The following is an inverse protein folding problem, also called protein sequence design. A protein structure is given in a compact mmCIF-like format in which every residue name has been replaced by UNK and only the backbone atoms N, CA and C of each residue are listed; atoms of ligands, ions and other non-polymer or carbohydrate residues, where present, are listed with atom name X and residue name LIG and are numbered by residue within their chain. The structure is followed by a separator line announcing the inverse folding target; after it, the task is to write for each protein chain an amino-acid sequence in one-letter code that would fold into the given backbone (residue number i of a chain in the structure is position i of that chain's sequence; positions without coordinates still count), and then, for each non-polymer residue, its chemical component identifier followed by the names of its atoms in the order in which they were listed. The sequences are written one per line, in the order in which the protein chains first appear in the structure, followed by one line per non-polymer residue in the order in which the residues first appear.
data_IF_010650071693
#
_entry.id   IF_010650071693
#
_cell.length_a   1.000
_cell.length_b   1.000
_cell.length_c   1.000
_cell.angle_alpha   90.00
_cell.angle_beta   90.00
_cell.angle_gamma   90.00
#
_symmetry.space_group_name_H-M   'P 1'
#
loop_
_entity.id
_entity.type
_entity.pdbx_description
1 polymer ?
#
# COMPACT_ATOMS: atom_id res chain seq x y z
N UNK A 1 28.96 1.11 7.34
CA UNK A 1 29.05 2.05 8.56
C UNK A 1 29.08 0.88 9.51
N UNK A 2 30.91 0.52 10.24
CA UNK A 2 30.89 -0.17 11.73
C UNK A 2 30.74 0.49 12.67
N UNK A 3 29.87 1.16 13.25
CA UNK A 3 29.74 1.23 14.67
C UNK A 3 30.17 0.39 15.66
N UNK A 4 31.09 0.66 16.32
CA UNK A 4 31.98 -0.53 17.70
C UNK A 4 31.54 -1.17 18.43
N UNK A 5 31.48 -1.97 18.99
CA UNK A 5 30.72 -2.55 19.86
C UNK A 5 30.94 -1.89 21.64
N UNK A 6 32.06 -1.41 21.49
CA UNK A 6 32.86 -0.52 22.69
C UNK A 6 31.76 0.53 23.18
N UNK A 7 31.07 1.53 22.76
CA UNK A 7 30.22 2.53 23.16
C UNK A 7 29.22 1.83 23.58
N UNK A 8 28.54 0.95 23.80
CA UNK A 8 27.33 0.32 24.22
C UNK A 8 27.88 -0.26 25.66
N UNK A 9 29.03 -0.93 25.85
CA UNK A 9 29.68 -1.48 27.29
C UNK A 9 29.98 -0.46 27.96
N UNK A 10 29.71 1.24 27.77
CA UNK A 10 30.26 2.04 28.68
C UNK A 10 29.01 2.80 28.74
N UNK A 11 28.08 3.08 28.13
CA UNK A 11 26.49 3.63 28.85
C UNK A 11 25.84 2.52 29.68
N UNK A 12 25.84 1.53 29.61
CA UNK A 12 25.48 0.45 30.39
C UNK A 12 26.17 0.12 31.81
N UNK A 13 27.16 0.48 31.71
CA UNK A 13 27.97 0.33 33.27
C UNK A 13 27.62 2.00 33.87
N UNK A 14 27.93 3.02 33.04
CA UNK A 14 27.28 4.54 33.96
C UNK A 14 25.93 4.62 34.37
N UNK A 15 24.65 4.29 33.54
CA UNK A 15 23.41 4.31 34.13
C UNK A 15 23.16 3.21 35.42
N UNK A 16 23.92 1.39 35.60
CA UNK A 16 23.83 1.06 36.68
C UNK A 16 24.34 2.25 38.00
N UNK A 17 25.23 2.64 37.73
CA UNK A 17 26.02 3.37 39.23
C UNK A 17 25.40 4.41 39.63
N UNK A 18 24.56 5.48 38.29
CA UNK A 18 23.38 6.17 39.03
C UNK A 18 22.22 6.01 39.55
N UNK A 19 21.56 5.03 39.03
CA UNK A 19 20.32 4.21 39.79
C UNK A 19 21.15 4.01 41.33
N UNK A 20 21.97 3.42 41.16
CA UNK A 20 22.74 2.75 42.94
C UNK A 20 22.77 3.97 43.89
N UNK A 21 23.07 4.86 43.28
CA UNK A 21 23.25 6.25 44.10
C UNK A 21 21.70 7.05 44.84
N UNK A 22 20.69 6.82 44.38
CA UNK A 22 19.33 7.57 44.15
C UNK A 22 18.29 6.36 45.12
N UNK A 23 18.90 5.51 45.06
CA UNK A 23 17.77 4.30 46.05
C UNK A 23 17.91 4.43 47.24
N UNK A 24 19.28 5.28 47.57
CA UNK A 24 19.78 5.66 48.79
C UNK A 24 19.18 6.81 49.87
N UNK A 25 18.66 7.27 49.04
CA UNK A 25 18.12 9.29 49.47
C UNK A 25 16.92 8.96 49.44
N UNK A 26 15.61 7.85 49.60
CA UNK A 26 14.24 8.43 49.76
C UNK A 26 13.42 6.97 50.47
N UNK A 27 13.40 7.13 51.95
CA UNK A 27 13.02 6.46 52.50
C UNK A 27 11.81 7.09 53.29
N UNK A 28 10.78 7.09 52.89
CA UNK A 28 9.61 7.04 53.61
C UNK A 28 8.38 6.24 53.31
N UNK A 29 7.26 5.69 54.22
CA UNK A 29 6.77 4.48 54.39
C UNK A 29 5.84 4.33 53.48
N UNK A 30 5.99 3.37 52.73
CA UNK A 30 4.59 2.73 51.63
C UNK A 30 4.79 0.93 52.04
N UNK A 31 3.42 1.07 52.68
CA UNK A 31 2.84 -0.58 52.70
C UNK A 31 2.90 -1.12 51.69
N UNK A 32 3.15 -1.59 50.04
CA UNK A 32 2.59 -1.99 49.53
C UNK A 32 2.66 -3.30 48.90
N UNK A 33 1.23 -4.31 48.95
CA UNK A 33 1.80 -5.68 48.00
C UNK A 33 2.64 -5.47 46.86
N UNK A 34 3.48 -6.87 46.77
CA UNK A 34 3.99 -6.95 45.08
C UNK A 34 3.02 -6.90 44.20
N UNK A 35 2.90 -5.73 43.89
CA UNK A 35 1.86 -5.19 42.44
C UNK A 35 2.30 -5.97 41.00
N UNK A 36 2.15 -6.96 41.24
CA UNK A 36 2.76 -7.73 39.70
C UNK A 36 3.23 -6.81 38.87
N UNK A 37 4.00 -6.22 38.74
CA UNK A 37 4.35 -5.32 37.52
C UNK A 37 4.57 -5.98 36.52
N UNK A 38 4.02 -5.17 35.19
CA UNK A 38 4.36 -5.55 33.55
C UNK A 38 5.56 -5.74 33.25
N UNK A 39 6.56 -6.16 34.36
CA UNK A 39 7.95 -6.35 33.72
C UNK A 39 8.43 -7.38 34.26
N UNK A 40 8.83 -8.23 33.52
CA UNK A 40 9.40 -9.91 33.62
C UNK A 40 10.01 -9.67 35.04
N UNK A 41 10.05 -10.57 35.82
CA UNK A 41 10.59 -10.68 36.87
C UNK A 41 11.63 -11.43 37.03
N UNK A 42 12.42 -11.73 38.02
CA UNK A 42 13.52 -12.95 38.20
C UNK A 42 13.13 -13.84 38.79
N UNK A 43 11.67 -14.45 39.25
CA UNK A 43 11.05 -15.17 39.99
C UNK A 43 11.26 -16.64 38.70
N UNK A 44 11.70 -17.42 39.61
CA UNK A 44 11.51 -19.00 38.79
C UNK A 44 10.37 -19.53 39.20
N UNK A 45 9.52 -20.24 38.21
CA UNK A 45 8.95 -21.12 38.20
C UNK A 45 9.37 -22.27 39.08
N UNK A 46 8.44 -22.91 40.24
CA UNK A 46 8.67 -23.72 40.77
C UNK A 46 8.90 -25.23 40.07
N UNK A 47 10.09 -26.17 40.25
CA UNK A 47 9.77 -27.47 39.83
C UNK A 47 8.58 -28.38 39.68
N UNK A 48 8.57 -28.64 38.47
CA UNK A 48 7.06 -29.09 38.32
C UNK A 48 5.97 -28.36 38.86
N UNK A 49 5.61 -27.24 38.49
CA UNK A 49 4.49 -26.27 38.09
C UNK A 49 4.67 -25.79 36.82
N UNK A 50 2.98 -25.91 36.25
CA UNK A 50 2.86 -25.08 35.45
C UNK A 50 2.32 -23.69 35.86
N UNK A 51 2.49 -22.56 35.19
CA UNK A 51 2.01 -20.95 35.03
C UNK A 51 1.52 -21.08 34.13
N UNK A 52 0.27 -21.04 34.02
CA UNK A 52 -0.37 -20.29 32.50
C UNK A 52 -0.62 -19.07 33.25
N UNK A 53 -0.57 -17.89 31.82
CA UNK A 53 -0.45 -16.62 31.46
C UNK A 53 -1.61 -16.04 30.82
N UNK A 54 -2.61 -15.03 30.47
CA UNK A 54 -3.00 -14.40 29.66
C UNK A 54 -3.23 -13.15 29.50
N UNK A 55 -2.37 -12.63 28.64
CA UNK A 55 -2.57 -10.57 28.79
C UNK A 55 -3.13 -10.68 27.83
N UNK A 56 -3.89 -9.49 27.11
CA UNK A 56 -4.24 -8.48 26.66
C UNK A 56 -3.32 -7.09 26.26
N UNK A 57 -3.43 -6.42 25.20
CA UNK A 57 -2.56 -5.40 24.58
C UNK A 57 -3.98 -4.85 23.32
N UNK A 58 -3.81 -3.83 23.72
CA UNK A 58 -4.84 -2.74 22.83
C UNK A 58 -4.43 -1.58 21.95
N UNK A 59 -3.60 -1.48 21.27
CA UNK A 59 -2.88 -0.98 20.20
C UNK A 59 -4.34 -0.41 19.30
N UNK A 60 -4.34 1.09 19.00
CA UNK A 60 -4.74 2.11 17.83
C UNK A 60 -4.60 3.14 17.89
N UNK A 61 -4.20 3.00 16.54
CA UNK A 61 -3.51 4.79 15.82
C UNK A 61 -4.66 5.05 14.30
N UNK A 62 -4.33 6.13 14.59
CA UNK A 62 -4.76 6.87 13.41
C UNK A 62 -4.29 7.54 12.59
N UNK A 63 -2.54 7.93 13.31
CA UNK A 63 -1.60 8.45 12.51
C UNK A 63 -0.20 7.86 12.53
N UNK A 64 0.56 7.91 12.22
CA UNK A 64 1.80 8.38 12.08
C UNK A 64 2.92 9.16 12.09
N UNK A 65 4.38 8.58 13.13
CA UNK A 65 5.37 9.70 12.75
C UNK A 65 6.06 9.58 11.34
N UNK A 66 6.57 11.06 10.97
CA UNK A 66 7.01 11.38 9.53
C UNK A 66 8.82 11.04 10.18
N UNK A 67 9.43 11.07 8.94
CA UNK A 67 11.19 11.35 9.27
C UNK A 67 11.25 12.69 9.40
N UNK A 68 10.57 13.56 9.06
CA UNK A 68 10.37 14.72 10.44
C UNK A 68 10.39 15.10 11.27
N UNK A 69 9.40 14.03 12.15
CA UNK A 69 8.84 14.30 13.24
C UNK A 69 7.75 15.12 13.38
N UNK A 70 6.71 15.04 12.42
CA UNK A 70 5.72 15.59 12.58
C UNK A 70 4.44 14.14 12.29
N UNK A 71 3.75 14.62 12.70
CA UNK A 71 1.89 13.00 12.28
C UNK A 71 1.78 13.36 10.68
N UNK A 72 1.15 12.46 10.45
CA UNK A 72 0.64 12.09 9.18
C UNK A 72 -0.56 10.83 9.20
N UNK A 73 -1.39 11.16 8.69
CA UNK A 73 -2.78 10.27 8.93
C UNK A 73 -2.40 8.90 7.65
N UNK A 74 -2.98 7.82 8.24
CA UNK A 74 -3.07 6.54 8.08
C UNK A 74 -3.37 6.49 6.67
N UNK A 75 -4.80 7.53 6.47
CA UNK A 75 -5.34 7.86 4.86
C UNK A 75 -4.71 8.28 4.22
N UNK A 76 -3.95 9.25 4.92
CA UNK A 76 -3.29 10.16 3.65
C UNK A 76 -2.40 9.70 2.18
N UNK A 77 -1.70 8.25 2.79
CA UNK A 77 -0.99 7.75 1.59
C UNK A 77 -1.62 7.09 0.50
N UNK A 78 -3.42 6.48 0.82
CA UNK A 78 -3.90 6.40 -0.18
C UNK A 78 -5.16 7.88 -1.12
N UNK A 79 -4.45 8.95 -0.18
CA UNK A 79 -5.21 10.04 -0.79
C UNK A 79 -4.53 10.93 -1.80
N UNK A 80 -5.13 11.40 -2.46
CA UNK A 80 -4.84 11.94 -3.76
C UNK A 80 -5.94 13.18 -4.32
N UNK A 81 -5.02 14.64 -4.67
CA UNK A 81 -6.17 15.53 -5.49
C UNK A 81 -6.25 15.45 -6.99
N UNK A 82 -5.72 13.92 -7.48
CA UNK A 82 -5.84 13.55 -8.41
C UNK A 82 -5.29 12.52 -8.76
N UNK A 83 -6.41 11.14 -8.76
CA UNK A 83 -5.94 9.97 -9.18
C UNK A 83 -5.81 9.71 -10.68
N UNK A 84 -4.13 9.86 -11.30
CA UNK A 84 -3.75 9.30 -12.62
C UNK A 84 -2.55 9.00 -12.62
N UNK A 85 -1.84 8.85 -13.56
CA UNK A 85 -0.75 8.15 -13.91
C UNK A 85 0.28 7.97 -13.29
N UNK A 86 0.44 8.90 -12.03
CA UNK A 86 1.46 8.94 -11.23
C UNK A 86 0.96 8.12 -10.02
N UNK A 87 -0.59 7.59 -9.53
CA UNK A 87 -0.49 7.01 -8.14
C UNK A 87 -0.93 5.38 -8.92
N UNK A 88 -1.45 5.31 -10.22
CA UNK A 88 -1.79 4.21 -11.23
C UNK A 88 -0.80 4.50 -12.83
N UNK A 89 0.49 3.76 -12.30
CA UNK A 89 1.53 3.89 -13.61
C UNK A 89 0.68 3.28 -15.16
N UNK A 90 -0.43 2.05 -14.34
CA UNK A 90 -1.18 1.69 -15.85
C UNK A 90 -1.91 3.03 -16.72
N UNK A 91 -1.81 3.78 -16.30
CA UNK A 91 -3.00 4.74 -16.71
C UNK A 91 -1.80 5.41 -17.42
N UNK A 92 -0.22 5.10 -17.71
CA UNK A 92 0.58 6.28 -18.40
C UNK A 92 0.63 6.22 -19.77
N UNK A 93 0.21 4.87 -20.30
CA UNK A 93 -0.09 4.76 -21.68
C UNK A 93 -0.96 5.63 -22.56
N UNK A 94 -2.71 5.39 -21.57
CA UNK A 94 -3.40 6.29 -21.48
C UNK A 94 -3.24 7.39 -21.25
N UNK A 95 -2.67 8.12 -20.49
CA UNK A 95 -2.64 9.66 -20.86
C UNK A 95 -1.64 10.08 -21.99
N UNK A 96 -0.79 9.25 -22.46
CA UNK A 96 -0.05 9.63 -23.64
C UNK A 96 -0.71 9.68 -24.60
N UNK A 97 -1.90 8.51 -24.66
CA UNK A 97 -2.69 8.50 -25.73
C UNK A 97 -3.61 9.59 -26.28
N UNK A 98 -4.21 10.16 -25.03
CA UNK A 98 -5.21 11.13 -24.82
C UNK A 98 -4.52 12.58 -25.04
N UNK A 99 -2.99 13.30 -24.89
CA UNK A 99 -2.40 13.75 -24.90
C UNK A 99 -2.34 14.01 -26.93
N UNK A 100 -2.26 12.99 -27.68
CA UNK A 100 -2.55 12.93 -29.00
C UNK A 100 -3.51 13.63 -29.16
N UNK A 101 -4.65 12.33 -28.80
CA UNK A 101 -6.19 12.49 -28.88
C UNK A 101 -6.91 14.39 -28.95
N UNK A 102 -6.00 14.93 -28.03
CA UNK A 102 -6.94 15.92 -27.64
C UNK A 102 -5.86 17.11 -28.29
N UNK A 103 -4.43 16.71 -28.81
CA UNK A 103 -3.45 17.99 -29.81
C UNK A 103 -3.02 18.93 -28.19
N UNK A 104 -3.05 17.97 -26.88
CA UNK A 104 -2.36 18.63 -25.79
C UNK A 104 -1.26 18.30 -24.89
N UNK A 105 0.04 18.17 -25.43
CA UNK A 105 1.27 17.84 -24.43
C UNK A 105 1.33 17.82 -23.07
N UNK A 106 0.41 18.89 -22.77
CA UNK A 106 0.42 19.43 -21.06
C UNK A 106 -0.35 18.39 -20.84
N UNK A 107 -1.49 17.83 -21.52
CA UNK A 107 -3.02 17.33 -20.27
C UNK A 107 -2.29 16.13 -19.59
N UNK A 108 -2.91 16.38 -18.24
CA UNK A 108 -3.11 14.88 -17.39
C UNK A 108 -4.17 14.43 -17.05
N UNK A 109 -4.17 13.15 -17.38
CA UNK A 109 -5.17 12.40 -16.95
C UNK A 109 -5.60 12.12 -15.75
N UNK A 110 -6.62 12.37 -15.08
CA UNK A 110 -7.57 12.45 -13.72
C UNK A 110 -8.92 11.18 -13.95
N UNK A 111 -8.95 10.72 -13.03
CA UNK A 111 -10.16 10.11 -12.37
C UNK A 111 -10.62 10.92 -11.51
N UNK A 112 -10.14 12.16 -11.00
CA UNK A 112 -10.34 13.16 -9.98
C UNK A 112 -9.82 12.89 -8.67
N UNK A 113 -10.44 13.59 -7.75
CA UNK A 113 -9.77 13.44 -6.34
C UNK A 113 -10.28 12.27 -5.63
N UNK A 114 -9.46 11.40 -4.96
CA UNK A 114 -9.47 10.26 -4.00
C UNK A 114 -9.12 10.94 -2.20
N UNK A 115 -9.90 10.59 -1.92
CA UNK A 115 -9.77 11.26 -0.38
C UNK A 115 -9.87 9.71 0.81
N UNK A 116 -9.45 9.63 1.58
CA UNK A 116 -9.22 8.10 2.57
C UNK A 116 -9.05 8.64 3.67
N UNK A 117 -9.65 7.88 5.01
CA UNK A 117 -9.63 8.12 6.15
C UNK A 117 -9.33 6.42 6.42
N UNK A 118 -8.40 6.63 7.09
CA UNK A 118 -8.17 4.92 8.13
C UNK A 118 -8.02 4.98 9.24
N UNK A 119 -8.24 3.91 9.86
CA UNK A 119 -8.47 3.60 11.39
C UNK A 119 -7.82 2.39 11.50
N UNK A 120 -6.35 1.81 12.40
CA UNK A 120 -6.19 0.48 13.00
C UNK A 120 -6.19 0.29 14.46
N UNK A 121 -6.01 -1.25 14.43
CA UNK A 121 -6.71 -1.58 15.62
C UNK A 121 -5.57 -3.13 15.81
N UNK A 122 -4.71 -2.91 16.42
CA UNK A 122 -4.16 -4.74 16.81
C UNK A 122 -4.78 -5.27 18.32
N UNK A 123 -5.04 -5.87 18.27
CA UNK A 123 -5.39 -6.65 19.58
C UNK A 123 -4.30 -8.24 19.86
N UNK A 124 -3.66 -8.29 21.03
CA UNK A 124 -2.72 -8.99 21.16
C UNK A 124 -3.23 -10.02 22.08
N UNK A 125 -3.59 -10.75 22.15
CA UNK A 125 -3.82 -11.94 23.42
C UNK A 125 -2.53 -13.04 23.23
N UNK A 126 -1.73 -12.84 24.30
CA UNK A 126 -0.52 -13.93 24.47
C UNK A 126 -0.76 -14.62 25.24
N UNK A 127 -1.26 -16.05 25.16
CA UNK A 127 -1.35 -17.62 26.01
C UNK A 127 0.07 -17.65 26.33
N UNK A 128 0.81 -17.44 27.43
CA UNK A 128 2.04 -18.30 27.68
C UNK A 128 2.04 -19.34 28.51
N UNK A 129 2.22 -20.64 28.46
CA UNK A 129 2.40 -21.52 29.47
C UNK A 129 3.89 -21.67 29.53
N UNK A 130 4.00 -21.88 30.58
CA UNK A 130 5.90 -22.06 31.29
C UNK A 130 5.65 -22.98 32.30
N UNK A 131 6.95 -23.81 32.24
CA UNK A 131 6.63 -25.36 32.96
C UNK A 131 7.93 -25.17 33.82
N UNK A 132 8.03 -25.36 35.35
CA UNK A 132 9.46 -25.69 36.06
C UNK A 132 9.79 -26.53 36.11
N UNK A 133 10.89 -26.74 34.82
CA UNK A 133 11.42 -28.20 35.15
C UNK A 133 12.40 -28.77 36.18
N UNK A 134 13.42 -27.64 36.51
CA UNK A 134 14.16 -27.47 37.77
C UNK A 134 13.71 -26.03 38.84
N UNK A 135 14.55 -26.57 39.70
CA UNK A 135 13.88 -25.25 40.67
C UNK A 135 14.89 -23.92 40.21
N UNK A 136 15.70 -24.29 39.04
CA UNK A 136 16.43 -22.93 38.43
C UNK A 136 15.82 -23.17 36.87
N UNK A 137 15.41 -24.04 36.70
CA UNK A 137 15.12 -24.46 35.08
C UNK A 137 13.89 -24.14 34.47
N UNK A 138 12.96 -23.11 34.08
CA UNK A 138 11.86 -23.24 33.05
C UNK A 138 11.80 -22.99 31.91
N UNK A 139 11.27 -23.62 31.26
CA UNK A 139 10.71 -23.57 29.75
C UNK A 139 9.49 -22.90 29.48
N UNK A 140 9.06 -22.49 28.60
CA UNK A 140 7.99 -21.27 28.06
C UNK A 140 7.68 -21.64 27.00
N UNK A 141 6.40 -21.98 26.63
CA UNK A 141 5.63 -21.72 25.45
C UNK A 141 4.88 -20.47 24.97
N UNK A 142 5.14 -19.89 24.01
CA UNK A 142 3.62 -18.24 23.99
C UNK A 142 3.40 -18.41 22.66
N UNK A 143 2.05 -18.41 22.67
CA UNK A 143 1.19 -18.62 21.26
C UNK A 143 0.29 -17.28 21.32
N UNK A 144 0.34 -16.07 20.66
CA UNK A 144 -0.32 -15.20 20.47
C UNK A 144 -1.16 -15.14 19.71
N UNK A 145 -2.64 -14.82 20.18
CA UNK A 145 -3.78 -15.06 19.51
C UNK A 145 -3.66 -12.94 18.95
N UNK A 146 -3.80 -13.22 17.68
CA UNK A 146 -4.11 -11.78 17.09
C UNK A 146 -5.18 -11.40 16.37
N UNK A 147 -5.83 -10.37 16.49
CA UNK A 147 -6.79 -9.80 15.86
C UNK A 147 -6.19 -8.28 15.22
N UNK A 148 -6.09 -8.00 14.20
CA UNK A 148 -5.77 -6.48 13.54
C UNK A 148 -7.53 -6.41 12.25
N UNK A 149 -7.23 -5.05 12.48
CA UNK A 149 -8.74 -4.63 12.11
C UNK A 149 -8.03 -3.23 11.57
N UNK A 150 -8.30 -3.11 10.29
CA UNK A 150 -8.54 -1.64 9.53
C UNK A 150 -8.96 -1.11 9.19
N UNK A 151 -10.02 -0.37 9.05
CA UNK A 151 -11.24 0.52 8.98
C UNK A 151 -10.87 1.67 7.81
N UNK A 152 -11.39 1.54 6.83
CA UNK A 152 -11.60 2.36 5.44
C UNK A 152 -12.62 3.59 5.36
N UNK A 153 -12.42 4.35 5.26
CA UNK A 153 -13.24 5.41 4.60
C UNK A 153 -12.62 5.84 3.07
N UNK A 154 -13.46 5.66 2.19
CA UNK A 154 -12.96 6.65 0.94
C UNK A 154 -13.78 7.25 0.60
N UNK A 155 -14.27 8.43 -0.11
CA UNK A 155 -14.36 9.37 -0.62
C UNK A 155 -13.95 10.11 -2.04
N UNK A 156 -14.37 9.49 -2.91
CA UNK A 156 -14.20 9.94 -4.49
C UNK A 156 -15.26 10.98 -4.90
N UNK A 157 -14.63 11.98 -5.78
CA UNK A 157 -14.96 12.66 -6.29
C UNK A 157 -16.24 13.74 -5.49
N UNK A 158 -16.26 13.80 -4.18
CA UNK A 158 -17.06 14.70 -3.31
C UNK A 158 -17.34 16.04 -3.77
N UNK A 159 -16.02 16.84 -4.58
CA UNK A 159 -16.40 18.46 -4.71
C UNK A 159 -16.49 18.13 -6.11
N UNK A 160 -17.62 18.59 -6.38
CA UNK A 160 -17.80 18.58 -8.09
C UNK A 160 -17.00 20.11 -8.60
N UNK A 161 -15.78 20.87 -7.89
CA UNK A 161 -15.11 21.34 -8.80
C UNK A 161 -13.63 20.99 -9.06
N UNK A 162 -13.60 19.67 -8.69
CA UNK A 162 -12.27 18.61 -8.87
C UNK A 162 -12.87 17.47 -9.10
N UNK A 163 -13.70 17.44 -10.32
CA UNK A 163 -14.42 16.14 -11.16
C UNK A 163 -12.72 15.49 -12.12
N UNK A 164 -12.88 14.09 -11.82
CA UNK A 164 -12.33 14.14 -13.42
C UNK A 164 -12.22 14.33 -14.72
N UNK A 165 -11.01 14.30 -16.13
CA UNK A 165 -11.30 14.48 -17.40
C UNK A 165 -11.73 13.27 -17.91
N UNK A 166 -11.93 12.06 -17.02
CA UNK A 166 -11.74 10.70 -17.79
C UNK A 166 -12.61 10.10 -16.47
N UNK A 167 -13.86 9.09 -17.46
CA UNK A 167 -14.57 8.06 -16.31
C UNK A 167 -13.68 6.90 -16.56
N UNK A 168 -14.50 5.96 -15.72
CA UNK A 168 -14.18 4.19 -16.09
C UNK A 168 -15.13 4.31 -16.86
N UNK A 169 -15.44 3.21 -17.40
CA UNK A 169 -16.17 2.06 -18.83
C UNK A 169 -16.90 0.93 -17.68
N UNK A 170 -18.05 1.09 -16.76
CA UNK A 170 -17.83 -0.19 -16.44
C UNK A 170 -18.25 -1.22 -17.30
N UNK A 171 -18.22 -3.13 -16.57
CA UNK A 171 -18.06 -3.65 -17.49
C UNK A 171 -19.10 -3.97 -18.71
N UNK A 172 -20.90 -3.46 -17.87
CA UNK A 172 -22.18 -3.21 -18.59
C UNK A 172 -22.14 -2.69 -19.66
N UNK A 173 -20.95 -1.58 -20.01
CA UNK A 173 -21.05 -0.31 -21.09
C UNK A 173 -20.04 -1.08 -22.34
N UNK A 174 -18.82 -1.36 -21.98
CA UNK A 174 -17.32 -1.84 -22.27
C UNK A 174 -17.38 -2.14 -24.08
N UNK A 175 -18.59 -3.03 -24.17
CA UNK A 175 -19.15 -3.67 -25.40
C UNK A 175 -19.67 -2.44 -26.15
N UNK A 176 -20.29 -2.04 -25.49
CA UNK A 176 -20.94 -0.61 -26.33
C UNK A 176 -19.76 0.52 -26.49
N UNK A 177 -18.71 0.98 -25.99
CA UNK A 177 -17.58 1.75 -26.14
C UNK A 177 -16.94 1.38 -26.57
N UNK A 178 -16.71 0.20 -26.64
CA UNK A 178 -15.85 -0.57 -27.48
C UNK A 178 -16.03 -0.49 -29.26
N UNK A 179 -17.12 -0.31 -29.17
CA UNK A 179 -18.22 -0.81 -31.09
C UNK A 179 -18.05 0.70 -31.30
N UNK A 180 -17.72 1.89 -30.58
CA UNK A 180 -18.21 2.91 -31.24
C UNK A 180 -16.51 3.53 -31.08
N UNK A 181 -15.63 2.98 -30.48
CA UNK A 181 -14.24 3.26 -30.26
C UNK A 181 -14.14 2.52 -31.97
N UNK A 182 -14.27 1.25 -32.08
CA UNK A 182 -13.61 0.29 -32.83
C UNK A 182 -14.64 1.28 -34.45
N UNK A 183 -15.43 1.81 -34.74
CA UNK A 183 -16.38 2.42 -35.59
C UNK A 183 -15.57 3.74 -36.29
N UNK A 184 -15.21 4.68 -34.97
CA UNK A 184 -14.21 5.75 -35.66
C UNK A 184 -12.75 5.37 -36.13
N UNK A 185 -12.11 4.40 -35.18
CA UNK A 185 -10.98 3.79 -35.79
C UNK A 185 -10.93 2.94 -37.23
N UNK A 186 -11.86 2.34 -37.61
CA UNK A 186 -12.15 1.96 -38.61
C UNK A 186 -12.52 3.06 -39.73
N UNK A 187 -13.32 3.93 -39.67
CA UNK A 187 -13.28 4.71 -40.30
C UNK A 187 -12.35 5.89 -40.85
N UNK A 188 -11.65 5.84 -39.64
CA UNK A 188 -10.15 6.88 -40.08
C UNK A 188 -9.17 5.93 -40.93
N UNK A 189 -8.92 4.69 -40.53
CA UNK A 189 -7.98 3.72 -40.99
C UNK A 189 -8.16 3.52 -42.47
N UNK A 190 -9.88 3.59 -42.99
CA UNK A 190 -10.10 3.01 -44.30
C UNK A 190 -9.63 4.51 -45.16
N UNK A 191 -9.93 6.01 -44.35
CA UNK A 191 -9.86 6.94 -45.12
C UNK A 191 -8.03 7.23 -45.25
N UNK A 192 -7.54 6.97 -44.34
CA UNK A 192 -5.55 7.06 -44.33
C UNK A 192 -5.40 6.27 -45.63
N UNK A 193 -5.96 5.06 -45.79
CA UNK A 193 -5.25 4.17 -46.75
C UNK A 193 -5.74 4.50 -48.42
N UNK A 194 -7.02 4.94 -47.99
CA UNK A 194 -7.64 5.46 -49.37
C UNK A 194 -7.22 6.75 -49.82
N UNK A 195 -6.49 7.37 -48.87
CA UNK A 195 -5.44 8.79 -49.26
C UNK A 195 -4.28 8.40 -49.65
N UNK A 196 -3.89 6.94 -48.91
CA UNK A 196 -2.56 6.54 -49.30
C UNK A 196 -2.50 5.95 -50.68
N UNK A 197 -3.71 5.31 -50.90
CA UNK A 197 -3.63 4.96 -52.86
C UNK A 197 -3.59 5.71 -53.39
N UNK A 198 -4.48 6.98 -53.40
CA UNK A 198 -4.37 8.50 -54.36
C UNK A 198 -2.94 8.70 -54.41
N UNK A 199 -1.99 9.15 -53.22
CA UNK A 199 -0.85 8.99 -52.90
C UNK A 199 0.07 8.14 -54.22
N UNK A 200 0.08 7.17 -53.83
CA UNK A 200 0.52 5.93 -54.92
C UNK A 200 0.28 6.17 -56.32
N UNK A 201 -1.38 6.42 -56.75
CA UNK A 201 -1.16 6.35 -58.23
C UNK A 201 -1.96 7.69 -58.80
N UNK A 202 -1.78 9.06 -57.90
CA UNK A 202 -1.26 10.02 -58.84
C UNK A 202 -0.02 10.44 -60.12
N UNK A 203 0.56 10.14 -59.11
CA UNK A 203 2.37 10.36 -60.31
C UNK A 203 2.17 9.49 -61.64
N UNK A 204 1.28 8.46 -61.52
CA UNK A 204 1.27 7.92 -62.60
C UNK A 204 -0.16 7.85 -63.63
N UNK A 205 -0.88 8.06 -63.12
CA UNK A 205 -1.96 8.35 -63.18
C UNK A 205 -2.73 10.22 -63.10
N UNK A 206 -2.17 10.95 -63.24
CA UNK A 206 -2.29 12.48 -63.05
C UNK A 206 -4.10 13.24 -62.75
N UNK A 207 -4.27 12.30 -64.02
CA UNK A 207 -6.01 12.97 -64.48
C UNK A 207 -7.04 12.00 -64.00
N UNK A 208 -6.33 11.11 -62.94
CA UNK A 208 -7.61 10.34 -62.65
C UNK A 208 -8.51 10.73 -61.81
N UNK A 209 -9.19 10.19 -61.33
CA UNK A 209 -10.69 10.65 -60.63
C UNK A 209 -9.82 10.90 -58.83
N UNK A 210 -10.04 11.78 -58.32
CA UNK A 210 -9.31 12.51 -56.67
C UNK A 210 -7.60 12.73 -56.86
N UNK A 211 -7.75 12.98 -58.08
CA UNK A 211 -6.17 13.14 -57.98
C UNK A 211 -5.81 14.81 -58.59
N UNK A 212 -6.75 15.39 -58.63
CA UNK A 212 -6.35 17.19 -58.84
C UNK A 212 -5.95 17.37 -57.21
N UNK A 213 -6.52 17.17 -56.34
CA UNK A 213 -6.77 17.99 -55.11
C UNK A 213 -5.24 17.61 -54.82
N UNK A 214 -4.65 16.45 -54.61
CA UNK A 214 -3.69 15.57 -54.33
C UNK A 214 -2.29 16.12 -54.91
N UNK A 215 -2.67 16.29 -56.44
CA UNK A 215 -1.63 16.88 -57.02
C UNK A 215 -1.18 18.59 -56.78
N UNK A 216 -2.39 18.93 -56.30
CA UNK A 216 -1.90 20.45 -55.59
C UNK A 216 -1.02 20.52 -54.52
N UNK A 217 -1.17 19.96 -53.49
CA UNK A 217 -0.51 19.41 -52.33
C UNK A 217 -0.24 18.14 -51.89
N UNK A 218 0.51 17.31 -52.49
CA UNK A 218 0.71 15.89 -52.46
C UNK A 218 1.55 16.25 -50.61
N UNK A 219 2.49 16.85 -50.23
CA UNK A 219 2.83 17.08 -49.04
C UNK A 219 1.98 16.94 -48.07
N UNK A 220 1.29 17.95 -47.93
CA UNK A 220 0.10 18.10 -46.90
C UNK A 220 -1.06 16.55 -47.13
N UNK A 221 -1.19 16.46 -48.20
CA UNK A 221 -2.11 15.26 -48.11
C UNK A 221 -1.36 13.66 -47.28
N UNK A 222 0.24 13.68 -47.70
CA UNK A 222 0.83 12.81 -47.14
C UNK A 222 1.26 13.20 -45.44
N UNK A 223 0.99 14.62 -45.09
CA UNK A 223 1.10 14.82 -43.35
C UNK A 223 -0.39 14.69 -43.14
N UNK A 224 -1.48 14.58 -43.96
CA UNK A 224 -2.68 14.25 -43.12
C UNK A 224 -2.93 13.31 -42.81
N UNK A 225 -2.19 12.12 -43.69
CA UNK A 225 -2.24 10.52 -43.69
C UNK A 225 -1.98 10.15 -42.43
N UNK A 226 -0.40 10.77 -42.32
CA UNK A 226 0.52 10.45 -41.26
C UNK A 226 -0.80 10.79 -39.45
N UNK A 227 -1.04 12.31 -39.57
CA UNK A 227 -1.96 12.40 -38.45
C UNK A 227 -3.06 11.95 -38.30
N UNK A 228 -3.42 10.91 -39.32
CA UNK A 228 -4.70 10.24 -38.65
C UNK A 228 -4.59 8.95 -38.86
N UNK A 229 -3.06 9.00 -38.82
CA UNK A 229 -2.69 7.09 -38.10
C UNK A 229 -2.08 7.28 -36.92
N UNK A 230 -2.12 8.39 -36.72
CA UNK A 230 -1.00 8.68 -35.70
C UNK A 230 -2.68 8.92 -34.48
N UNK A 231 -3.52 9.78 -34.83
CA UNK A 231 -4.97 9.60 -34.29
C UNK A 231 -5.44 8.28 -33.96
N UNK A 232 -5.87 7.37 -35.01
CA UNK A 232 -6.10 6.21 -34.72
C UNK A 232 -5.25 5.28 -33.90
N UNK A 233 -3.97 5.33 -33.80
CA UNK A 233 -3.18 4.17 -32.96
C UNK A 233 -3.34 4.95 -31.58
N UNK A 234 -3.20 6.47 -31.66
CA UNK A 234 -3.66 7.09 -30.13
C UNK A 234 -4.60 6.61 -29.63
N UNK A 235 -6.19 6.52 -29.89
CA UNK A 235 -7.50 5.98 -29.95
C UNK A 235 -7.41 4.68 -29.53
N UNK A 236 -6.56 3.61 -30.14
CA UNK A 236 -6.38 2.02 -29.78
C UNK A 236 -5.86 2.14 -28.43
N UNK A 237 -4.68 2.90 -28.02
CA UNK A 237 -3.62 2.82 -26.92
C UNK A 237 -4.53 3.55 -25.41
N UNK A 238 -5.07 4.50 -25.53
CA UNK A 238 -5.91 5.40 -24.84
C UNK A 238 -7.06 4.36 -24.32
N UNK A 239 -8.24 4.72 -25.37
CA UNK A 239 -9.55 4.03 -25.06
C UNK A 239 -10.01 2.84 -25.72
N UNK A 240 -8.72 2.08 -26.02
CA UNK A 240 -9.12 0.51 -26.97
C UNK A 240 -10.39 0.65 -27.86
N UNK A 241 -10.44 -0.23 -28.60
CA UNK A 241 -11.06 -0.80 -29.68
C UNK A 241 -11.91 -2.15 -29.73
N UNK A 242 -11.74 -2.83 -28.35
CA UNK A 242 -12.40 -4.30 -27.71
C UNK A 242 -12.60 -4.11 -26.51
N UNK A 243 -13.62 -5.04 -26.10
CA UNK A 243 -13.81 -5.32 -24.27
C UNK A 243 -13.08 -5.21 -23.58
N UNK A 244 -11.62 -5.86 -23.39
CA UNK A 244 -10.86 -5.75 -22.57
C UNK A 244 -9.87 -4.41 -22.46
N UNK A 245 -9.62 -3.64 -23.31
CA UNK A 245 -9.11 -2.64 -23.22
C UNK A 245 -9.52 -1.08 -23.30
N UNK A 246 -11.18 -1.32 -23.78
CA UNK A 246 -11.69 -0.56 -23.67
C UNK A 246 -12.17 0.09 -21.75
N UNK A 247 -11.86 0.58 -21.09
CA UNK A 247 -11.34 0.40 -19.36
C UNK A 247 -11.90 1.85 -18.92
N UNK A 248 -11.32 3.01 -19.47
CA UNK A 248 -11.53 4.64 -19.46
C UNK A 248 -12.49 4.92 -20.81
N UNK A 249 -13.05 6.27 -20.57
CA UNK A 249 -13.39 6.85 -21.51
C UNK A 249 -13.30 8.70 -21.16
N UNK A 250 -12.95 9.63 -22.13
CA UNK A 250 -13.08 11.03 -21.69
C UNK A 250 -14.53 11.43 -21.12
N UNK A 251 -14.74 12.37 -20.11
CA UNK A 251 -16.04 12.71 -19.20
C UNK A 251 -15.94 13.18 -20.24
N UNK A 252 -17.88 12.48 -20.20
CA UNK A 252 -19.20 13.75 -21.13
C UNK A 252 -19.25 15.52 -20.84
N UNK A 253 -18.82 16.14 -21.71
CA UNK A 253 -18.93 17.63 -21.20
C UNK A 253 -17.31 18.41 -20.38
N UNK A 254 -16.73 17.39 -20.31
CA UNK A 254 -15.29 17.62 -19.68
C UNK A 254 -14.35 18.62 -21.29
N UNK A 255 -13.56 19.55 -20.69
CA UNK A 255 -12.52 19.82 -21.59
C UNK A 255 -11.76 19.06 -22.40
N UNK A 256 -11.54 17.76 -22.00
CA UNK A 256 -10.71 16.39 -22.71
C UNK A 256 -11.88 15.94 -23.77
N UNK A 257 -12.88 15.93 -23.52
CA UNK A 257 -13.67 15.23 -24.47
C UNK A 257 -13.94 16.24 -25.65
N UNK A 258 -14.26 17.68 -25.49
CA UNK A 258 -14.19 18.52 -26.40
C UNK A 258 -12.86 18.91 -27.42
N UNK A 259 -12.02 18.76 -26.57
CA UNK A 259 -10.73 18.78 -27.44
C UNK A 259 -10.45 17.59 -28.42
N UNK A 260 -10.78 16.26 -28.21
CA UNK A 260 -10.28 15.14 -28.89
C UNK A 260 -11.69 15.69 -29.81
N UNK A 261 -12.72 15.94 -29.63
CA UNK A 261 -13.79 16.22 -30.39
C UNK A 261 -13.55 17.38 -31.78
N UNK A 262 -12.92 17.95 -31.12
CA UNK A 262 -12.20 19.58 -32.32
C UNK A 262 -11.01 18.62 -32.94
N UNK A 263 -10.60 17.80 -32.97
CA UNK A 263 -9.26 17.68 -33.44
C UNK A 263 -10.33 16.40 -34.66
N UNK A 264 -10.91 15.40 -33.89
CA UNK A 264 -11.49 14.57 -35.03
C UNK A 264 -12.47 15.50 -36.44
N UNK A 265 -12.87 16.36 -35.76
CA UNK A 265 -13.76 17.41 -36.64
C UNK A 265 -12.68 18.45 -37.27
N UNK A 266 -11.45 18.00 -36.97
CA UNK A 266 -10.09 19.04 -37.77
C UNK A 266 -9.76 17.85 -39.15
N UNK A 267 -9.58 17.16 -38.28
CA UNK A 267 -9.46 15.67 -39.00
C UNK A 267 -10.40 15.22 -40.44
N UNK A 268 -11.36 15.31 -40.10
CA UNK A 268 -12.19 15.31 -40.75
C UNK A 268 -12.54 16.06 -42.17
N UNK A 269 -12.18 17.16 -41.60
CA UNK A 269 -12.14 18.43 -42.60
C UNK A 269 -10.98 18.44 -43.20
N UNK A 270 -9.77 18.41 -43.08
CA UNK A 270 -8.63 17.91 -43.87
C UNK A 270 -8.99 16.80 -45.38
N UNK A 271 -9.30 15.27 -44.42
CA UNK A 271 -9.54 14.29 -45.41
C UNK A 271 -10.57 14.74 -46.68
N UNK A 272 -11.57 15.26 -46.10
CA UNK A 272 -12.52 15.53 -47.07
C UNK A 272 -12.07 16.90 -48.24
N UNK A 273 -10.92 17.64 -48.09
CA UNK A 273 -10.28 18.21 -49.05
C UNK A 273 -9.65 17.26 -50.21
N UNK A 274 -9.47 15.78 -50.31
CA UNK A 274 -8.58 15.27 -50.70
C UNK A 274 -9.75 14.11 -51.23
N UNK A 275 -10.37 13.11 -50.19
CA UNK A 275 -11.31 12.51 -50.20
C UNK A 275 -12.78 12.56 -50.84
N UNK A 276 -13.25 14.08 -50.99
CA UNK A 276 -14.53 14.39 -50.49
C UNK A 276 -15.26 14.53 -49.38
N UNK A 277 -16.62 14.80 -49.95
CA UNK A 277 -17.38 14.75 -48.68
C UNK A 277 -17.57 13.94 -47.71
N UNK A 278 -17.99 12.57 -47.77
CA UNK A 278 -18.05 11.47 -46.99
C UNK A 278 -16.67 11.05 -46.51
N UNK A 279 -15.84 11.66 -46.53
CA UNK A 279 -14.96 11.10 -45.93
C UNK A 279 -14.56 11.16 -44.00
N UNK A 280 -14.00 10.56 -43.62
CA UNK A 280 -13.66 10.37 -41.92
C UNK A 280 -14.45 9.66 -41.59
N UNK A 281 -14.71 10.12 -40.21
CA UNK A 281 -15.50 9.37 -39.31
C UNK A 281 -16.85 9.88 -38.72
N UNK A 282 -17.89 9.55 -38.93
CA UNK A 282 -18.64 10.51 -38.73
C UNK A 282 -19.81 10.24 -37.30
N UNK A 283 -18.94 10.03 -36.45
CA UNK A 283 -19.09 9.58 -34.63
C UNK A 283 -18.14 9.89 -34.35
N UNK A 284 -18.22 10.76 -32.94
CA UNK A 284 -17.04 10.63 -32.09
C UNK A 284 -16.74 9.54 -31.30
N UNK A 285 -15.74 9.77 -30.53
CA UNK A 285 -15.10 8.63 -29.11
C UNK A 285 -16.20 8.26 -28.45
N UNK A 286 -16.25 7.03 -27.48
CA UNK A 286 -17.46 7.26 -26.53
C UNK A 286 -16.86 8.50 -25.44
N UNK A 287 -18.01 9.01 -24.51
CA UNK A 287 -18.09 9.37 -23.65
C UNK A 287 -18.19 9.15 -22.24
N UNK A 288 -17.94 8.84 -20.91
CA UNK A 288 -18.14 8.29 -19.77
C UNK A 288 -19.30 9.20 -19.22
N UNK A 289 -20.83 9.24 -19.01
CA UNK A 289 -21.48 9.94 -18.35
C UNK A 289 -21.44 10.54 -17.02
N UNK A 290 -21.12 9.58 -16.42
CA UNK A 290 -21.10 9.36 -14.96
C UNK A 290 -19.86 9.80 -14.69
N UNK A 291 -18.94 10.78 -13.55
CA UNK A 291 -18.04 10.90 -12.99
C UNK A 291 -17.74 9.37 -12.12
N UNK A 292 -16.41 9.30 -11.91
CA UNK A 292 -15.61 8.33 -11.75
C UNK A 292 -16.05 8.23 -9.91
N UNK A 293 -16.80 6.76 -9.50
CA UNK A 293 -17.36 6.79 -8.39
C UNK A 293 -16.30 5.66 -7.51
N UNK A 294 -16.42 5.54 -6.17
CA UNK A 294 -16.20 4.47 -5.60
C UNK A 294 -16.50 3.16 -6.05
N UNK A 295 -17.55 2.84 -6.75
CA UNK A 295 -17.77 1.11 -7.25
C UNK A 295 -17.06 1.35 -8.65
N UNK A 296 -16.59 2.48 -9.14
CA UNK A 296 -15.59 1.91 -10.08
C UNK A 296 -14.23 2.17 -9.86
N UNK A 297 -13.72 2.72 -9.09
CA UNK A 297 -12.82 1.48 -7.84
C UNK A 297 -12.36 0.48 -7.48
N UNK A 298 -13.69 0.26 -7.07
CA UNK A 298 -13.32 -1.18 -5.62
C UNK A 298 -14.02 -1.93 -6.81
N UNK A 299 -15.43 -1.67 -7.92
CA UNK A 299 -16.60 -2.86 -8.63
C UNK A 299 -17.36 -2.97 -7.20
N UNK A 300 -18.30 -4.29 -7.83
CA UNK A 300 -19.49 -4.89 -7.48
C UNK A 300 -18.87 -6.15 -7.14
N UNK A 301 -19.77 -6.47 -6.00
CA UNK A 301 -19.87 -8.46 -6.16
C UNK A 301 -19.72 -9.26 -7.75
N UNK A 302 -20.43 -8.71 -8.75
CA UNK A 302 -20.35 -9.43 -9.77
C UNK A 302 -19.44 -8.28 -11.01
N UNK A 303 -18.72 -7.36 -10.82
CA UNK A 303 -18.41 -6.51 -11.68
C UNK A 303 -17.04 -5.93 -10.95
N UNK A 304 -15.93 -6.29 -12.00
CA UNK A 304 -14.23 -5.74 -11.33
C UNK A 304 -14.56 -4.19 -11.93
N UNK A 305 -13.72 -3.29 -10.72
CA UNK A 305 -13.97 -2.23 -10.91
C UNK A 305 -11.90 -1.99 -11.17
N UNK A 306 -11.77 -0.67 -11.22
CA UNK A 306 -10.16 0.05 -11.91
C UNK A 306 -9.20 -0.98 -11.37
N UNK A 307 -9.26 -1.28 -9.55
CA UNK A 307 -7.98 -1.75 -8.83
C UNK A 307 -7.77 -3.24 -9.49
N UNK A 308 -9.00 -3.99 -9.18
CA UNK A 308 -8.58 -5.47 -10.20
C UNK A 308 -8.56 -5.57 -11.99
N UNK A 309 -8.61 -4.33 -12.54
CA UNK A 309 -8.46 -4.36 -13.85
C UNK A 309 -6.94 -4.32 -13.79
N UNK A 310 -6.41 -4.38 -15.07
CA UNK A 310 -4.97 -4.07 -15.61
C UNK A 310 -4.34 -2.66 -15.64
N UNK A 311 -5.08 -1.54 -15.07
CA UNK A 311 -4.71 -0.45 -15.34
C UNK A 311 -4.58 -0.27 -14.00
N UNK A 312 -5.76 -0.85 -12.90
CA UNK A 312 -5.15 -0.92 -11.20
C UNK A 312 -4.23 -1.48 -10.74
N UNK A 313 -3.66 -2.68 -11.53
CA UNK A 313 -2.35 -3.65 -11.15
C UNK A 313 -2.76 -5.21 -10.33
N UNK A 314 -4.72 -4.75 -11.01
CA UNK A 314 -5.02 -6.37 -10.25
C UNK A 314 -5.01 -6.17 -8.49
N UNK A 315 -5.46 -5.51 -7.94
CA UNK A 315 -5.39 -5.17 -6.32
C UNK A 315 -6.92 -5.93 -6.02
N UNK A 316 -6.99 -5.72 -4.90
CA UNK A 316 -7.56 -6.23 -4.27
C UNK A 316 -8.72 -4.83 -3.61
N UNK A 317 -9.66 -5.04 -3.35
CA UNK A 317 -10.81 -3.83 -3.05
C UNK A 317 -10.35 -2.92 -2.12
N UNK A 318 -10.63 -1.75 -1.88
CA UNK A 318 -10.22 -1.48 -0.57
C UNK A 318 -11.60 -1.03 0.28
N UNK A 319 -11.04 -2.03 1.43
CA UNK A 319 -12.72 -2.40 2.41
C UNK A 319 -11.84 -2.24 3.85
N UNK A 320 -13.29 -2.23 4.58
CA UNK A 320 -12.47 -2.49 6.39
C UNK A 320 -11.42 -4.18 6.05
N UNK A 321 -11.04 -4.07 6.91
CA UNK A 321 -9.90 -5.09 6.94
C UNK A 321 -9.83 -5.96 8.41
N UNK A 322 -10.31 -7.31 8.67
CA UNK A 322 -10.57 -7.55 9.83
C UNK A 322 -10.17 -8.98 9.71
N UNK A 323 -9.42 -9.39 10.69
CA UNK A 323 -9.04 -10.57 10.84
C UNK A 323 -8.10 -10.84 12.32
N UNK A 324 -8.23 -12.13 12.22
CA UNK A 324 -7.96 -13.10 13.45
C UNK A 324 -7.18 -14.38 13.60
N UNK A 325 -5.81 -14.07 13.84
CA UNK A 325 -5.17 -15.30 13.33
C UNK A 325 -4.14 -15.74 15.00
N UNK A 326 -3.11 -16.50 14.22
CA UNK A 326 -2.02 -17.15 15.55
C UNK A 326 -1.40 -15.73 14.91
N UNK A 327 -0.52 -15.16 15.56
CA UNK A 327 1.08 -14.35 15.58
C UNK A 327 2.07 -15.34 15.20
N UNK A 328 3.39 -14.76 15.44
CA UNK A 328 4.36 -15.87 16.09
C UNK A 328 4.82 -16.22 17.26
N UNK A 329 4.29 -17.43 16.98
CA UNK A 329 4.77 -18.47 18.28
C UNK A 329 5.98 -18.73 18.61
N UNK A 330 6.41 -18.02 20.02
CA UNK A 330 7.82 -18.27 20.41
C UNK A 330 8.10 -19.31 21.62
N UNK A 331 9.28 -19.98 22.02
CA UNK A 331 9.63 -20.88 22.75
C UNK A 331 11.16 -20.19 23.61
N UNK A 332 10.47 -20.20 24.73
CA UNK A 332 11.47 -19.45 25.86
C UNK A 332 12.31 -20.41 26.73
N UNK A 333 13.41 -20.01 27.36
CA UNK A 333 13.79 -20.97 28.22
C UNK A 333 14.50 -19.78 29.35
N UNK A 334 14.47 -20.03 30.29
CA UNK A 334 14.57 -19.29 31.32
C UNK A 334 15.61 -20.09 32.59
N UNK A 335 16.86 -19.45 33.17
CA UNK A 335 17.95 -19.76 33.83
C UNK A 335 17.85 -18.77 35.08
N UNK A 336 17.69 -19.81 35.96
CA UNK A 336 18.34 -18.31 37.31
C UNK A 336 19.38 -19.03 37.97
N UNK A 337 20.05 -17.87 37.49
CA UNK A 337 21.81 -17.70 38.04
C UNK A 337 22.38 -17.91 39.27
N UNK A 338 21.05 -17.23 39.81
CA UNK A 338 21.22 -17.04 41.76
C UNK A 338 20.52 -16.90 42.52
N UNK A 339 20.13 -17.27 43.33
CA UNK A 339 18.69 -17.26 44.20
C UNK A 339 19.45 -16.87 45.74
N UNK A 340 18.92 -16.01 46.37
CA UNK A 340 19.43 -15.69 47.94
C UNK A 340 17.94 -15.64 48.89
N UNK A 341 16.98 -15.20 47.57
CA UNK A 341 15.98 -14.85 48.89
C UNK A 341 15.42 -16.14 49.51
N UNK A 342 15.15 -16.27 51.17
CA UNK A 342 14.78 -16.72 51.75
C UNK A 342 13.65 -16.85 52.27
N UNK A 343 12.64 -17.94 51.92
CA UNK A 343 11.13 -17.59 51.43
C UNK A 343 10.73 -17.35 53.18
N UNK A 344 11.36 -17.91 53.82
CA UNK A 344 10.81 -17.64 55.58
C UNK A 344 10.86 -16.52 56.37
N UNK A 345 11.55 -15.37 55.73
CA UNK A 345 11.95 -14.33 56.70
C UNK A 345 11.42 -13.37 56.51
N UNK A 346 10.13 -12.39 56.30
CA UNK A 346 9.44 -10.85 56.02
C UNK A 346 10.60 -10.27 56.77
N UNK A 347 11.49 -10.05 58.11
CA UNK A 347 12.33 -9.16 58.66
C UNK A 347 13.69 -9.29 58.46
N UNK A 348 14.05 -9.90 57.31
CA UNK A 348 15.89 -9.47 57.23
C UNK A 348 16.37 -8.14 57.15
N UNK A 349 17.09 -7.65 57.57
CA UNK A 349 17.63 -6.42 57.27
C UNK A 349 18.34 -6.40 55.85
N UNK A 350 19.29 -8.19 55.90
CA UNK A 350 20.16 -8.64 54.38
C UNK A 350 19.16 -8.15 53.60
N UNK A 351 20.61 -8.05 52.92
CA UNK A 351 20.09 -7.90 51.16
C UNK A 351 19.96 -9.09 50.67
N UNK A 352 18.61 -9.15 50.15
CA UNK A 352 18.34 -10.55 49.01
C UNK A 352 18.27 -10.07 48.08
N UNK A 353 18.88 -10.63 46.36
CA UNK A 353 18.95 -11.05 45.27
C UNK A 353 18.48 -11.81 44.35
N UNK A 354 18.41 -11.62 43.33
CA UNK A 354 17.66 -12.78 42.36
C UNK A 354 18.36 -12.63 40.84
N UNK A 355 18.70 -13.41 40.16
CA UNK A 355 19.27 -12.90 38.81
C UNK A 355 18.91 -14.26 37.99
N UNK A 356 17.80 -13.88 36.93
CA UNK A 356 17.44 -14.58 36.08
C UNK A 356 18.14 -14.18 34.86
N UNK A 357 18.77 -15.02 33.76
CA UNK A 357 18.56 -15.09 32.39
C UNK A 357 17.75 -15.46 31.65
N UNK A 358 17.32 -14.98 30.35
CA UNK A 358 16.39 -16.25 29.52
C UNK A 358 16.41 -15.71 27.95
N UNK A 359 16.29 -17.19 27.21
CA UNK A 359 16.54 -17.06 25.30
C UNK A 359 15.88 -17.71 25.11
N UNK A 360 15.15 -16.84 23.90
CA UNK A 360 14.03 -17.36 23.21
C UNK A 360 13.89 -17.37 21.46
N UNK A 361 13.16 -18.29 21.24
CA UNK A 361 13.19 -18.18 19.60
C UNK A 361 11.71 -18.28 19.35
N UNK A 362 11.60 -16.94 18.41
CA UNK A 362 10.18 -17.03 18.19
C UNK A 362 9.97 -17.27 16.30
N UNK A 363 9.03 -18.06 15.80
CA UNK A 363 8.85 -18.96 14.73
C UNK A 363 7.90 -17.77 13.67
N UNK A 364 8.09 -17.76 12.58
CA UNK A 364 7.66 -16.91 11.92
C UNK A 364 6.00 -18.25 11.44
N UNK A 365 5.36 -17.79 12.06
CA UNK A 365 3.79 -18.76 12.06
C UNK A 365 2.43 -17.82 11.93
N UNK A 366 3.54 -16.58 12.13
CA UNK A 366 2.01 -16.01 11.46
C UNK A 366 1.71 -15.44 10.05
N UNK A 367 0.85 -14.96 9.70
CA UNK A 367 0.31 -14.61 8.67
C UNK A 367 1.23 -13.16 8.00
N UNK A 368 1.93 -14.04 6.51
CA UNK A 368 2.40 -12.75 6.15
C UNK A 368 0.68 -11.75 5.34
N UNK A 369 1.75 -10.33 5.24
CA UNK A 369 0.77 -9.46 4.36
C UNK A 369 0.29 -9.78 3.08
N UNK A 370 -0.12 -9.48 2.26
CA UNK A 370 -0.96 -9.90 1.24
C UNK A 370 -0.95 -8.52 0.22
N UNK A 371 0.41 -9.22 -0.84
CA UNK A 371 0.59 -8.13 -1.97
C UNK A 371 -0.41 -7.46 -2.88
N UNK A 372 -2.11 -8.19 -2.55
CA UNK A 372 -3.11 -7.32 -3.25
C UNK A 372 -3.90 -6.72 -2.67
N UNK A 373 -3.75 -7.14 -0.94
CA UNK A 373 -4.28 -6.30 -0.10
C UNK A 373 -3.73 -5.37 0.66
N UNK A 374 -3.61 -4.20 -0.16
CA UNK A 374 -2.45 -2.96 0.34
C UNK A 374 -3.06 -2.61 1.45
N UNK A 375 -4.11 -2.94 2.37
CA UNK A 375 -4.81 -2.19 3.68
C UNK A 375 -4.72 -3.36 4.61
N UNK A 376 -4.04 -4.50 4.38
CA UNK A 376 -4.04 -5.53 5.32
C UNK A 376 -2.84 -5.56 5.79
N UNK A 377 -2.92 -5.80 7.53
CA UNK A 377 -2.14 -5.71 8.85
C UNK A 377 -1.76 -7.70 8.90
N UNK A 378 -0.10 -7.84 8.74
CA UNK A 378 0.13 -8.78 9.62
C UNK A 378 -0.43 -9.37 10.58
N UNK A 379 -0.26 -10.23 11.36
CA UNK A 379 -0.68 -11.20 12.45
C UNK A 379 1.03 -10.74 13.21
N UNK A 380 1.99 -10.62 12.47
CA UNK A 380 3.01 -10.96 13.41
C UNK A 380 4.03 -10.15 12.19
N UNK A 381 5.45 -10.23 13.21
CA UNK A 381 6.47 -9.67 12.55
C UNK A 381 7.43 -10.27 11.53
N UNK A 382 7.21 -12.01 11.96
CA UNK A 382 7.84 -13.06 11.30
C UNK A 382 9.04 -13.51 12.36
N UNK A 383 10.00 -14.05 11.99
CA UNK A 383 11.49 -15.11 13.23
C UNK A 383 11.85 -14.20 13.53
N UNK A 384 12.64 -14.37 15.02
CA UNK A 384 13.61 -13.87 15.71
C UNK A 384 14.18 -14.61 16.98
N UNK A 385 15.45 -14.25 17.30
CA UNK A 385 15.86 -14.38 18.89
C UNK A 385 15.89 -13.31 19.77
N UNK A 386 15.33 -13.84 20.90
CA UNK A 386 15.14 -12.77 22.03
C UNK A 386 16.02 -13.27 23.32
N UNK A 387 16.76 -12.47 24.03
CA UNK A 387 17.45 -12.67 25.19
C UNK A 387 17.02 -11.77 26.14
N UNK A 388 16.35 -11.44 27.46
CA UNK A 388 16.22 -11.16 28.37
C UNK A 388 17.03 -11.29 29.85
N UNK A 389 17.39 -10.40 30.79
CA UNK A 389 17.75 -10.43 32.21
C UNK A 389 16.97 -9.73 32.66
N UNK A 390 16.26 -9.93 34.32
CA UNK A 390 16.00 -9.67 35.10
C UNK A 390 16.81 -9.95 36.64
N UNK A 391 16.56 -8.66 36.82
CA UNK A 391 17.48 -8.82 38.49
C UNK A 391 16.49 -7.79 39.65
N UNK A 392 16.10 -9.26 40.56
CA UNK A 392 15.09 -8.35 41.82
C UNK A 392 16.31 -8.18 42.96
N UNK A 393 16.24 -6.87 43.55
CA UNK A 393 16.75 -6.86 44.94
C UNK A 393 15.85 -6.47 45.86
N UNK A 394 15.93 -6.70 46.85
CA UNK A 394 14.82 -6.91 48.24
C UNK A 394 16.26 -6.44 49.40
N UNK A 395 15.44 -5.23 50.51
CA UNK A 395 16.30 -4.85 51.62
C UNK A 395 15.25 -4.38 52.41
N UNK A 396 15.02 -5.63 53.59
CA UNK A 396 13.68 -4.91 54.37
C UNK A 396 12.80 -4.89 53.62
N UNK A 397 11.70 -3.64 53.37
CA UNK A 397 10.81 -3.35 53.13
C UNK A 397 10.92 -2.84 51.37
N UNK A 398 12.38 -2.39 51.28
CA UNK A 398 12.50 -1.31 50.01
C UNK A 398 12.70 -2.85 48.93
N UNK A 399 12.32 -2.62 47.70
CA UNK A 399 12.23 -3.94 46.43
C UNK A 399 12.65 -3.01 45.21
N UNK A 400 13.35 -3.73 44.20
CA UNK A 400 13.40 -3.19 43.65
C UNK A 400 13.93 -4.10 42.05
N UNK A 401 12.89 -4.03 40.57
CA UNK A 401 13.58 -4.78 39.85
C UNK A 401 14.28 -4.21 38.92
N UNK A 402 15.29 -4.71 38.15
CA UNK A 402 15.62 -4.14 36.97
C UNK A 402 15.77 -5.33 36.04
N UNK A 403 15.31 -4.79 34.68
CA UNK A 403 14.56 -5.95 33.62
C UNK A 403 15.78 -5.08 32.18
N UNK A 404 16.05 -6.21 31.38
CA UNK A 404 16.27 -5.81 30.38
C UNK A 404 16.24 -7.01 28.98
N UNK A 405 15.55 -6.37 27.76
CA UNK A 405 15.51 -7.46 26.71
C UNK A 405 16.22 -6.71 25.45
N UNK A 406 16.26 -7.75 24.85
CA UNK A 406 17.19 -7.68 23.23
C UNK A 406 16.37 -8.37 22.68
N UNK A 407 15.69 -8.15 21.35
CA UNK A 407 15.29 -9.09 20.52
C UNK A 407 15.88 -8.79 19.18
N UNK A 408 16.19 -10.04 18.09
CA UNK A 408 16.90 -9.43 16.53
C UNK A 408 16.07 -9.84 15.72
N UNK A 409 14.90 -9.72 15.12
CA UNK A 409 14.52 -10.31 14.20
C UNK A 409 15.52 -11.00 12.78
N UNK A 410 15.01 -12.10 12.55
CA UNK A 410 15.72 -12.70 11.41
C UNK A 410 15.14 -12.03 10.02
N UNK A 411 16.03 -12.58 9.17
CA UNK A 411 15.77 -11.57 7.70
C UNK A 411 14.50 -12.14 7.07
N UNK A 412 13.49 -11.23 6.79
CA UNK A 412 12.30 -11.37 6.24
C UNK A 412 12.48 -11.06 5.08
N UNK A 413 12.14 -12.14 3.70
CA UNK A 413 11.48 -11.31 2.40
C UNK A 413 10.21 -11.34 2.02
N UNK A 414 9.93 -10.07 1.74
CA UNK A 414 8.43 -9.16 1.88
C UNK A 414 8.69 -9.22 0.21
N UNK A 415 7.74 -9.70 -0.82
CA UNK A 415 7.22 -9.09 -1.95
C UNK A 415 6.22 -8.17 -1.35
N UNK A 416 6.79 -6.87 -1.13
CA UNK A 416 5.92 -5.55 -1.26
C UNK A 416 5.40 -4.90 -2.85
N UNK A 417 4.36 -4.48 -3.11
CA UNK A 417 4.18 -3.70 -4.20
C UNK A 417 5.24 -2.45 -4.52
N UNK A 418 5.91 -1.94 -3.89
CA UNK A 418 6.98 -0.51 -3.80
C UNK A 418 6.68 0.47 -2.63
N UNK A 419 7.46 0.93 -2.19
CA UNK A 419 7.45 2.38 -1.61
C UNK A 419 7.75 2.54 -0.15
N UNK A 420 9.10 3.03 -0.55
CA UNK A 420 9.90 3.87 0.48
C UNK A 420 9.39 3.58 2.29
N UNK A 421 9.84 2.10 2.90
CA UNK A 421 10.18 2.00 4.15
C UNK A 421 10.04 0.55 4.32
N UNK A 422 11.29 -0.68 4.70
CA UNK A 422 10.95 -2.07 5.17
C UNK A 422 10.53 -2.39 6.20
N UNK A 423 10.92 -0.81 7.34
CA UNK A 423 10.77 -0.72 8.39
C UNK A 423 9.02 -0.14 8.98
N UNK A 424 8.81 0.53 7.88
CA UNK A 424 7.78 1.22 8.03
C UNK A 424 6.13 0.01 7.87
N UNK A 425 5.39 -0.58 9.17
CA UNK A 425 4.11 -0.99 9.63
C UNK A 425 3.15 -0.75 8.41
N UNK A 426 3.94 -0.02 7.02
CA UNK A 426 2.64 1.04 6.29
C UNK A 426 3.39 1.12 4.91
N UNK A 427 4.00 0.73 3.97
CA UNK A 427 4.14 1.17 2.82
C UNK A 427 3.39 2.03 2.13
N UNK A 428 4.29 2.84 1.45
CA UNK A 428 3.80 3.97 0.84
C UNK A 428 3.01 3.17 -0.95
N UNK A 429 1.51 3.69 -0.76
CA UNK A 429 1.15 2.57 -2.05
C UNK A 429 1.12 3.55 -3.39
N UNK A 430 1.71 3.11 -4.13
CA UNK A 430 1.84 3.35 -5.53
C UNK A 430 0.76 2.44 -5.64
N UNK A 431 -0.28 2.83 -6.60
CA UNK A 431 -1.34 1.85 -6.75
C UNK A 431 -0.67 1.14 -8.40
N UNK A 432 0.11 -0.05 -8.51
CA UNK A 432 0.16 -0.87 -9.70
C UNK A 432 1.39 -1.46 -9.74
N UNK A 433 1.64 -2.36 -10.53
CA UNK A 433 3.14 -3.24 -10.63
C UNK A 433 4.23 -2.11 -11.47
N UNK A 434 4.56 -1.48 -10.32
CA UNK A 434 6.03 -1.27 -10.96
C UNK A 434 7.02 -2.30 -11.16
N UNK A 435 7.75 -2.52 -11.97
CA UNK A 435 8.63 -2.97 -12.39
C UNK A 435 10.00 -2.39 -12.03
N UNK A 436 10.98 -2.38 -11.66
CA UNK A 436 12.41 -1.55 -11.10
C UNK A 436 13.46 -2.66 -12.23
#
# INVERSE_FOLDING_TARGET
MTRSPLVVRRAFTGLVTLCLLLVGALSERAGAQATLTHTEDASPIPSGMLRVRITTGWTRFEDRFTASGGRRSLGDELSTDSLGARELPGLAPVEAGLRTLAGDPRLRLTLGRLQTLSDARIVTTPIAMEYGVTSRLSVGLVVPVVQTRRTIQLRVNQDSARLGNVGFVPERLRTAAAAANLQLYTAFQSAADSLGTLLSRCPSAPSAAGCASVNTSAAEAAATRVRVQQFTQALRAALGTDEGTTLVAPRTGSALATSIEAQRAALNAELRRFLGASAGAPTGVYTAGDAFSFVDLNGTGTSRGLLQSALGGGLDSLHTADRIGFGDIGLNVQFLLFDNFRRDTLSSTALQSRLAVAGGIRFATSRADSVRDIIDIPTGDGGGLEGSAAFDLLRGRLGATIAGRIAVATARTIRAALGDDPDAAFPLPLFGNVQR
#
